data_IF_877603520328
#
_entry.id   IF_877603520328
#
_cell.length_a   1.000
_cell.length_b   1.000
_cell.length_c   1.000
_cell.angle_alpha   90.00
_cell.angle_beta   90.00
_cell.angle_gamma   90.00
#
_symmetry.space_group_name_H-M   'P 1'
#
loop_
_entity.id
_entity.type
_entity.pdbx_description
1 polymer ?
#
# COMPACT_ATOMS: atom_id res chain seq x y z
N UNK A 1 -24.38 -47.25 24.31
CA UNK A 1 -22.56 -46.47 24.40
C UNK A 1 -21.39 -47.17 23.99
N UNK A 2 -20.76 -46.61 22.88
CA UNK A 2 -19.43 -46.70 22.87
C UNK A 2 -18.76 -45.76 22.73
N UNK A 3 -17.20 -45.64 23.32
CA UNK A 3 -15.98 -44.58 23.11
C UNK A 3 -15.84 -44.71 21.73
N UNK A 4 -16.09 -43.48 21.26
CA UNK A 4 -15.38 -43.25 19.52
C UNK A 4 -14.19 -42.64 20.01
N UNK A 5 -12.68 -42.87 18.74
CA UNK A 5 -11.49 -42.64 19.09
C UNK A 5 -11.37 -42.22 18.17
N UNK A 6 -10.01 -41.61 17.87
CA UNK A 6 -9.43 -41.27 16.72
C UNK A 6 -8.82 -40.24 16.63
N UNK A 7 -7.88 -40.00 16.06
CA UNK A 7 -6.94 -38.10 15.53
C UNK A 7 -7.02 -38.12 13.97
N UNK A 8 -7.19 -36.55 14.56
CA UNK A 8 -7.39 -35.92 13.15
C UNK A 8 -5.69 -35.11 12.79
N UNK A 9 -5.21 -35.35 11.43
CA UNK A 9 -3.98 -34.56 10.88
C UNK A 9 -4.42 -34.01 9.51
N UNK A 10 -3.39 -32.82 9.51
CA UNK A 10 -3.28 -32.25 8.14
C UNK A 10 -2.82 -33.51 6.66
N UNK A 11 -2.60 -32.82 5.66
CA UNK A 11 -2.12 -33.25 4.26
C UNK A 11 -0.43 -33.89 4.95
N UNK A 12 -0.25 -33.11 5.55
CA UNK A 12 1.20 -33.30 5.58
C UNK A 12 2.01 -34.21 7.34
N UNK A 13 0.59 -34.91 7.60
CA UNK A 13 0.65 -35.38 8.85
C UNK A 13 0.65 -35.03 10.33
N UNK A 14 0.56 -33.80 10.36
CA UNK A 14 0.33 -32.82 11.49
C UNK A 14 -0.10 -32.73 12.24
N UNK A 15 -1.15 -32.89 13.29
CA UNK A 15 -1.64 -33.20 14.62
C UNK A 15 -2.79 -31.81 14.68
N UNK A 16 -4.14 -32.08 14.03
CA UNK A 16 -4.59 -30.21 14.37
C UNK A 16 -5.48 -30.22 15.26
N UNK A 17 -4.72 -29.62 16.34
CA UNK A 17 -5.69 -29.27 17.41
C UNK A 17 -6.84 -28.35 17.30
N UNK A 18 -8.20 -28.22 18.11
CA UNK A 18 -9.04 -27.93 18.05
C UNK A 18 -10.38 -28.45 16.70
N UNK A 19 -10.22 -29.12 16.30
CA UNK A 19 -10.81 -29.66 15.32
C UNK A 19 -12.42 -30.05 15.92
N UNK A 20 -13.39 -29.36 15.53
CA UNK A 20 -14.57 -30.07 16.47
C UNK A 20 -15.19 -31.04 15.26
N UNK A 21 -15.50 -32.01 16.39
CA UNK A 21 -16.26 -33.42 15.96
C UNK A 21 -17.46 -33.40 16.86
N UNK A 22 -18.56 -33.65 15.95
CA UNK A 22 -19.76 -33.14 16.10
C UNK A 22 -20.33 -34.81 15.40
N UNK A 23 -21.33 -35.35 16.93
CA UNK A 23 -22.54 -36.40 15.44
C UNK A 23 -23.43 -36.05 14.99
N UNK A 24 -23.53 -36.16 13.78
CA UNK A 24 -24.30 -35.71 12.88
C UNK A 24 -25.78 -35.66 12.90
N UNK A 25 -26.55 -34.68 13.37
CA UNK A 25 -28.49 -34.72 13.56
C UNK A 25 -27.80 -34.47 15.12
N UNK A 26 -27.10 -34.33 15.82
CA UNK A 26 -27.14 -34.07 17.26
C UNK A 26 -26.45 -32.75 18.04
N UNK A 27 -26.23 -32.38 19.08
CA UNK A 27 -25.75 -31.61 19.55
C UNK A 27 -24.03 -31.71 20.27
N UNK A 28 -24.61 -32.93 20.43
CA UNK A 28 -23.46 -33.91 21.32
C UNK A 28 -22.11 -34.06 20.43
N UNK A 29 -20.99 -33.42 20.74
CA UNK A 29 -19.46 -33.19 20.53
C UNK A 29 -18.50 -32.96 20.95
N UNK A 30 -17.16 -32.78 20.80
CA UNK A 30 -15.76 -33.00 20.95
C UNK A 30 -14.99 -32.06 20.24
N UNK A 31 -13.76 -31.64 20.96
CA UNK A 31 -12.82 -30.98 20.22
C UNK A 31 -11.45 -31.68 20.84
N UNK A 32 -10.45 -31.83 19.20
CA UNK A 32 -9.32 -32.18 19.39
C UNK A 32 -8.51 -31.55 20.10
N UNK A 33 -7.65 -32.14 20.86
CA UNK A 33 -6.66 -32.13 22.02
C UNK A 33 -5.01 -31.59 21.11
N UNK A 34 -4.16 -31.30 21.67
CA UNK A 34 -3.32 -31.24 21.19
C UNK A 34 -2.03 -31.96 20.69
N UNK A 35 -1.96 -33.05 20.63
CA UNK A 35 -2.43 -34.58 19.61
C UNK A 35 -2.87 -34.27 18.56
N UNK A 36 -3.94 -34.09 18.57
CA UNK A 36 -4.79 -34.09 17.50
C UNK A 36 -5.66 -35.21 17.76
N UNK A 37 -5.98 -35.54 19.11
CA UNK A 37 -6.93 -36.79 19.25
C UNK A 37 -8.38 -36.37 19.58
N UNK A 38 -9.19 -37.22 19.32
CA UNK A 38 -10.54 -36.96 20.32
C UNK A 38 -11.15 -38.37 20.83
N UNK A 39 -12.07 -37.74 21.89
CA UNK A 39 -12.83 -38.93 22.45
C UNK A 39 -14.27 -38.64 22.36
N UNK A 40 -15.49 -39.26 22.29
CA UNK A 40 -16.34 -39.12 21.99
C UNK A 40 -17.64 -40.30 22.49
N UNK A 41 -18.25 -40.00 23.35
CA UNK A 41 -19.46 -41.12 23.57
C UNK A 41 -20.57 -40.95 22.21
N UNK A 42 -20.75 -42.19 22.02
CA UNK A 42 -21.47 -42.21 20.78
C UNK A 42 -22.25 -43.85 21.08
N UNK A 43 -22.63 -44.22 19.62
CA UNK A 43 -23.03 -45.58 18.94
C UNK A 43 -22.61 -46.05 17.64
N UNK A 44 -22.29 -47.12 17.31
CA UNK A 44 -21.61 -47.99 16.39
C UNK A 44 -22.61 -47.45 14.92
N UNK A 45 -22.27 -46.97 13.87
CA UNK A 45 -23.00 -46.42 12.95
C UNK A 45 -23.29 -45.10 12.54
N UNK A 46 -22.89 -44.33 14.07
CA UNK A 46 -22.97 -42.97 13.59
C UNK A 46 -21.96 -42.43 12.99
N UNK A 47 -22.73 -40.94 12.09
CA UNK A 47 -21.48 -40.40 11.34
C UNK A 47 -20.88 -39.06 12.27
N UNK A 48 -19.77 -39.29 12.07
CA UNK A 48 -19.08 -37.76 12.98
C UNK A 48 -18.67 -36.93 11.70
N UNK A 49 -19.03 -35.47 11.90
CA UNK A 49 -18.71 -34.84 11.23
C UNK A 49 -17.71 -33.81 11.95
N UNK A 50 -16.25 -33.89 10.67
CA UNK A 50 -15.24 -32.93 11.48
C UNK A 50 -14.84 -31.85 10.45
N UNK A 51 -15.17 -30.38 11.51
CA UNK A 51 -15.24 -29.05 11.25
C UNK A 51 -13.97 -27.92 11.46
N UNK A 52 -13.00 -27.74 10.34
CA UNK A 52 -11.70 -26.89 11.27
C UNK A 52 -11.85 -25.93 10.29
N UNK A 53 -11.73 -24.89 10.21
CA UNK A 53 -11.63 -23.71 9.89
C UNK A 53 -10.69 -23.22 8.68
N UNK A 54 -11.07 -23.34 7.68
CA UNK A 54 -9.79 -23.48 6.55
C UNK A 54 -9.68 -25.08 5.88
N UNK A 55 -10.25 -25.45 6.46
CA UNK A 55 -10.37 -27.15 6.20
C UNK A 55 -11.47 -27.80 5.51
N UNK A 56 -11.43 -28.64 4.40
CA UNK A 56 -13.02 -29.13 4.15
C UNK A 56 -13.70 -30.07 5.31
N UNK A 57 -14.46 -29.78 5.41
CA UNK A 57 -15.93 -30.57 6.14
C UNK A 57 -16.03 -31.95 5.43
N UNK A 58 -15.53 -33.01 6.71
CA UNK A 58 -15.38 -34.29 6.17
C UNK A 58 -16.73 -35.29 7.31
N UNK A 59 -17.54 -36.19 6.69
CA UNK A 59 -18.00 -37.07 7.05
C UNK A 59 -17.96 -38.08 7.44
N UNK A 60 -17.70 -38.90 8.24
CA UNK A 60 -17.30 -39.77 8.43
C UNK A 60 -17.85 -41.09 9.68
N UNK A 61 -18.25 -42.30 9.16
CA UNK A 61 -19.44 -43.39 9.66
C UNK A 61 -18.38 -43.94 10.98
N UNK A 62 -18.44 -44.34 11.97
CA UNK A 62 -18.08 -44.94 13.30
C UNK A 62 -17.93 -46.31 13.20
N UNK A 63 -17.44 -46.98 12.76
CA UNK A 63 -17.11 -48.43 12.88
C UNK A 63 -16.55 -49.45 13.83
N UNK A 64 -16.83 -48.70 15.11
CA UNK A 64 -16.13 -49.12 16.25
C UNK A 64 -14.49 -49.72 16.39
N UNK A 65 -14.07 -48.77 14.96
CA UNK A 65 -12.26 -48.90 15.75
C UNK A 65 -11.93 -47.18 15.80
N UNK A 66 -10.84 -46.62 15.92
CA UNK A 66 -10.20 -45.48 15.78
C UNK A 66 -9.87 -45.22 14.87
N UNK A 67 -10.52 -43.78 14.47
CA UNK A 67 -10.47 -42.74 13.13
C UNK A 67 -9.21 -42.50 13.04
N UNK A 68 -8.60 -42.58 11.91
CA UNK A 68 -7.78 -41.80 11.20
C UNK A 68 -8.03 -40.90 10.38
N UNK A 69 -8.35 -39.28 10.49
CA UNK A 69 -9.08 -38.41 9.70
C UNK A 69 -7.78 -37.19 9.62
N UNK A 70 -7.10 -37.81 8.00
CA UNK A 70 -6.71 -36.91 7.52
C UNK A 70 -7.71 -35.46 6.55
N UNK A 71 -7.84 -34.69 7.18
CA UNK A 71 -8.52 -33.11 7.17
C UNK A 71 -7.01 -32.58 5.49
N UNK A 72 -8.11 -32.60 4.40
CA UNK A 72 -7.83 -31.71 3.32
C UNK A 72 -7.99 -29.65 3.44
N UNK A 73 -6.76 -28.60 3.12
CA UNK A 73 -7.12 -28.29 3.30
C UNK A 73 -8.37 -27.43 2.31
N UNK A 74 -9.78 -26.84 2.43
CA UNK A 74 -10.74 -26.69 1.91
C UNK A 74 -9.86 -25.50 0.63
N UNK A 75 -9.35 -26.26 -0.46
CA UNK A 75 -8.98 -26.04 -1.52
C UNK A 75 -9.77 -25.52 -2.66
N UNK A 76 -11.22 -25.51 -2.25
CA UNK A 76 -12.23 -24.27 -2.66
C UNK A 76 -10.69 -23.11 -2.82
N UNK A 77 -9.88 -23.08 -3.29
CA UNK A 77 -9.21 -22.01 -3.75
C UNK A 77 -10.88 -21.27 -4.44
N UNK A 78 -10.63 -19.85 -3.57
CA UNK A 78 -12.02 -19.04 -3.74
C UNK A 78 -11.79 -18.77 -5.32
N UNK A 79 -12.85 -19.21 -6.16
CA UNK A 79 -12.64 -19.25 -7.17
C UNK A 79 -12.51 -17.84 -7.78
N UNK A 80 -11.37 -17.72 -7.89
CA UNK A 80 -10.57 -15.82 -8.19
C UNK A 80 -11.68 -15.60 -9.38
N UNK A 81 -12.88 -15.14 -8.77
CA UNK A 81 -14.23 -14.64 -9.64
C UNK A 81 -13.61 -12.91 -10.32
N UNK A 82 -12.69 -13.15 -11.00
CA UNK A 82 -13.31 -11.96 -11.82
C UNK A 82 -14.30 -10.81 -12.29
N UNK A 83 -14.28 -9.54 -12.01
CA UNK A 83 -15.27 -8.90 -12.48
C UNK A 83 -14.81 -8.20 -13.92
N UNK A 84 -15.15 -8.31 -14.93
CA UNK A 84 -14.76 -7.63 -16.24
C UNK A 84 -16.01 -7.16 -17.45
N UNK A 85 -15.90 -5.82 -16.98
CA UNK A 85 -17.15 -4.98 -17.32
C UNK A 85 -18.10 -5.53 -16.83
N UNK A 86 -19.08 -5.87 -16.90
CA UNK A 86 -20.76 -6.50 -16.29
C UNK A 86 -20.43 -7.44 -16.59
N UNK A 87 -19.66 -8.21 -16.39
CA UNK A 87 -19.89 -9.58 -16.12
C UNK A 87 -18.44 -10.42 -15.14
N UNK A 88 -19.06 -11.45 -14.34
CA UNK A 88 -18.50 -12.24 -13.25
C UNK A 88 -17.82 -13.51 -14.35
N UNK A 89 -16.63 -13.33 -14.42
CA UNK A 89 -16.08 -14.26 -14.99
C UNK A 89 -15.10 -15.42 -13.89
N UNK A 90 -15.00 -16.81 -14.31
CA UNK A 90 -14.19 -17.12 -13.69
C UNK A 90 -12.48 -17.00 -13.96
N UNK A 91 -11.25 -16.90 -13.07
CA UNK A 91 -10.45 -16.71 -13.69
C UNK A 91 -9.81 -17.75 -14.64
N UNK A 92 -10.21 -18.60 -14.48
CA UNK A 92 -9.57 -19.05 -15.70
C UNK A 92 -10.52 -19.90 -16.84
N UNK A 93 -11.12 -19.02 -16.88
CA UNK A 93 -12.23 -18.59 -18.47
C UNK A 93 -11.90 -17.81 -18.79
N UNK A 94 -10.68 -17.25 -18.37
CA UNK A 94 -10.24 -16.05 -19.08
C UNK A 94 -8.66 -16.50 -20.25
N UNK A 95 -8.77 -16.06 -20.98
CA UNK A 95 -7.98 -16.70 -22.09
C UNK A 95 -6.54 -15.64 -22.17
N UNK A 96 -6.43 -14.07 -21.45
CA UNK A 96 -5.65 -13.21 -21.77
C UNK A 96 -4.99 -13.02 -20.21
N UNK A 97 -3.50 -13.00 -20.66
CA UNK A 97 -2.98 -12.61 -18.99
C UNK A 97 -3.43 -11.49 -17.86
N UNK A 98 -4.40 -12.04 -17.05
CA UNK A 98 -4.81 -11.41 -15.85
C UNK A 98 -3.69 -11.57 -14.53
N UNK A 99 -3.40 -10.22 -14.12
CA UNK A 99 -2.61 -10.82 -12.65
C UNK A 99 -3.38 -10.07 -11.21
N UNK A 100 -3.72 -10.91 -10.69
CA UNK A 100 -4.13 -10.34 -9.23
C UNK A 100 -3.55 -9.62 -8.40
N UNK A 101 -3.92 -8.29 -7.92
CA UNK A 101 -2.56 -7.89 -6.39
C UNK A 101 -3.23 -8.63 -5.31
N UNK A 102 -2.28 -9.05 -4.48
CA UNK A 102 -2.42 -9.32 -3.50
C UNK A 102 -2.22 -8.57 -2.24
N UNK A 103 -4.07 -8.35 -2.09
CA UNK A 103 -4.61 -6.65 -1.07
C UNK A 103 -3.71 -7.36 0.00
N UNK A 104 -3.75 -8.71 0.92
CA UNK A 104 -3.07 -8.56 2.06
C UNK A 104 -1.74 -7.96 2.48
N UNK A 105 -0.80 -8.53 1.10
CA UNK A 105 0.57 -7.91 1.21
C UNK A 105 0.91 -5.97 1.06
N UNK A 106 -0.66 -6.14 -0.12
CA UNK A 106 -0.16 -4.41 -0.60
C UNK A 106 -0.82 -3.79 1.01
N UNK A 107 -1.80 -3.87 2.15
CA UNK A 107 -1.89 -3.52 2.98
C UNK A 107 -0.88 -3.47 4.27
N UNK A 108 -0.11 -4.25 4.02
CA UNK A 108 1.40 -4.06 4.45
C UNK A 108 2.06 -2.82 4.67
N UNK A 109 2.14 -1.91 3.58
CA UNK A 109 2.73 -0.99 3.01
C UNK A 109 1.86 0.30 3.81
N UNK A 110 3.04 1.25 4.14
CA UNK A 110 2.46 3.08 5.07
C UNK A 110 2.48 3.60 4.09
N UNK A 111 2.53 3.57 2.81
CA UNK A 111 2.58 4.24 1.38
C UNK A 111 0.92 4.89 1.50
N UNK A 112 0.60 6.61 1.63
CA UNK A 112 -0.88 6.88 1.24
C UNK A 112 -1.52 6.17 0.13
N UNK A 113 -1.31 6.27 -0.88
CA UNK A 113 -1.65 6.39 -2.25
C UNK A 113 -1.51 4.28 -2.41
N UNK A 114 -3.13 4.35 -3.24
CA UNK A 114 -3.12 2.61 -4.15
C UNK A 114 -2.19 2.48 -4.52
N UNK A 115 -1.69 3.42 -5.67
CA UNK A 115 -0.70 3.19 -7.05
C UNK A 115 0.72 2.51 -5.69
N UNK A 116 0.72 3.53 -5.00
CA UNK A 116 2.35 3.70 -4.10
C UNK A 116 2.45 1.95 -3.83
N UNK A 117 1.21 1.55 -2.87
CA UNK A 117 0.83 0.13 -2.19
C UNK A 117 0.95 -1.16 -2.95
N UNK A 118 1.08 -0.61 -4.40
CA UNK A 118 0.85 -1.79 -5.56
C UNK A 118 2.76 -2.21 -6.15
N UNK A 119 3.34 -1.40 -5.72
CA UNK A 119 5.04 -1.52 -6.35
C UNK A 119 5.17 -2.43 -5.39
N UNK A 120 5.81 -3.39 -6.57
CA UNK A 120 6.24 -4.85 -6.54
C UNK A 120 5.77 -6.12 -6.44
N UNK A 121 4.59 -5.86 -6.56
CA UNK A 121 3.02 -7.19 -5.86
C UNK A 121 2.63 -7.40 -7.12
N UNK A 122 2.86 -6.79 -8.58
CA UNK A 122 2.29 -7.46 -9.64
C UNK A 122 3.32 -7.65 -10.81
N UNK A 123 3.51 -8.80 -10.99
CA UNK A 123 4.62 -9.47 -12.39
C UNK A 123 4.47 -7.81 -13.59
N UNK A 124 5.41 -7.34 -14.22
CA UNK A 124 5.48 -6.13 -15.13
C UNK A 124 4.61 -5.44 -15.47
N UNK A 125 4.40 -4.86 -13.82
CA UNK A 125 4.03 -4.04 -13.66
C UNK A 125 5.02 -2.67 -12.97
N UNK A 126 4.99 -1.49 -13.41
CA UNK A 126 6.24 -0.98 -12.71
C UNK A 126 5.75 0.25 -12.46
N UNK A 127 5.92 0.65 -11.22
CA UNK A 127 5.37 1.78 -9.95
C UNK A 127 6.50 2.58 -10.09
N UNK A 128 6.56 3.91 -9.95
CA UNK A 128 7.48 4.64 -9.53
C UNK A 128 6.84 5.92 -8.74
N UNK A 129 6.63 5.98 -7.28
CA UNK A 129 7.12 6.69 -6.41
C UNK A 129 7.57 8.07 -6.58
N UNK A 130 7.51 8.95 -6.32
CA UNK A 130 8.70 10.44 -5.90
C UNK A 130 8.90 10.20 -4.07
N UNK A 131 8.66 9.58 -3.80
CA UNK A 131 8.87 9.28 -2.50
C UNK A 131 8.18 10.49 -1.19
N UNK A 132 7.43 11.52 -1.78
CA UNK A 132 6.26 12.51 -1.55
C UNK A 132 5.29 11.90 -0.64
N UNK A 133 5.03 12.55 0.66
CA UNK A 133 3.49 12.58 0.95
C UNK A 133 2.60 13.14 0.04
N UNK A 134 1.75 12.57 -0.17
CA UNK A 134 0.59 13.01 -1.14
C UNK A 134 0.67 12.98 -2.44
N UNK A 135 1.62 12.52 -2.91
CA UNK A 135 1.83 12.48 -4.47
C UNK A 135 1.36 10.98 -5.05
N UNK A 136 1.04 11.33 -6.05
CA UNK A 136 0.70 9.79 -6.86
C UNK A 136 1.83 9.25 -7.30
N UNK A 137 2.34 8.00 -7.39
CA UNK A 137 3.12 7.11 -7.99
C UNK A 137 2.54 7.01 -9.38
N UNK A 138 3.47 6.89 -10.19
CA UNK A 138 3.16 6.53 -11.83
C UNK A 138 3.58 5.09 -11.97
N UNK A 139 2.36 4.70 -12.66
CA UNK A 139 1.92 3.26 -12.66
C UNK A 139 2.19 3.09 -14.44
N UNK A 140 2.92 1.87 -14.96
CA UNK A 140 2.90 1.22 -16.35
C UNK A 140 2.90 -0.12 -16.46
N UNK A 141 2.33 -0.50 -17.62
CA UNK A 141 1.77 -2.08 -17.51
C UNK A 141 2.79 -2.22 -18.75
N UNK A 142 3.48 -3.36 -18.68
CA UNK A 142 4.72 -3.82 -19.99
C UNK A 142 5.44 -2.79 -20.23
N UNK A 143 5.84 -1.85 -20.12
CA UNK A 143 6.82 -0.60 -20.26
C UNK A 143 5.82 0.49 -21.01
N UNK A 144 6.78 1.18 -21.72
CA UNK A 144 6.27 2.41 -22.71
C UNK A 144 5.86 1.71 -24.28
N UNK A 145 4.93 2.10 -23.93
CA UNK A 145 4.38 2.14 -25.70
C UNK A 145 3.88 3.42 -26.59
N UNK A 146 3.99 4.20 -25.53
CA UNK A 146 3.36 5.67 -26.61
C UNK A 146 4.75 6.72 -25.97
N UNK A 147 4.92 7.38 -26.87
CA UNK A 147 5.55 8.43 -26.59
C UNK A 147 4.95 9.79 -25.87
N UNK A 148 3.27 9.19 -25.57
CA UNK A 148 2.52 10.62 -25.34
C UNK A 148 1.83 10.50 -24.03
N UNK A 149 1.43 8.80 -23.54
CA UNK A 149 0.69 8.46 -22.15
C UNK A 149 0.89 7.29 -22.17
N UNK A 150 1.22 6.43 -21.18
CA UNK A 150 1.31 4.98 -20.79
C UNK A 150 0.86 4.58 -19.23
N UNK A 151 -0.25 5.60 -19.20
CA UNK A 151 -1.13 5.49 -18.04
C UNK A 151 -1.82 4.41 -18.31
N UNK A 152 -2.28 3.45 -17.40
CA UNK A 152 -4.11 2.25 -17.69
C UNK A 152 -4.94 2.87 -18.04
N UNK A 153 -5.94 1.98 -17.68
CA UNK A 153 -7.18 2.73 -17.26
C UNK A 153 -7.52 2.31 -16.26
N UNK A 154 -8.17 3.07 -15.21
CA UNK A 154 -8.69 2.37 -13.89
C UNK A 154 -10.32 2.39 -13.59
N UNK A 155 -10.70 1.27 -13.75
CA UNK A 155 -11.60 0.92 -13.23
C UNK A 155 -11.85 0.75 -11.90
N UNK A 156 -13.10 1.35 -10.93
CA UNK A 156 -13.21 1.29 -9.57
C UNK A 156 -14.76 0.92 -9.63
N UNK A 157 -15.41 -0.22 -9.10
CA UNK A 157 -16.11 -0.51 -9.18
C UNK A 157 -17.47 -0.28 -10.52
N UNK A 158 -16.73 -0.94 -11.64
CA UNK A 158 -17.60 -0.58 -12.98
C UNK A 158 -17.58 0.39 -13.68
N UNK A 159 -16.64 1.57 -13.06
CA UNK A 159 -16.74 2.92 -13.67
C UNK A 159 -15.32 3.21 -13.99
N UNK A 160 -15.18 3.74 -15.00
CA UNK A 160 -14.13 4.32 -15.42
C UNK A 160 -13.62 5.66 -14.81
N UNK A 161 -12.80 5.38 -13.54
CA UNK A 161 -12.21 6.72 -13.21
C UNK A 161 -11.05 6.39 -12.15
N UNK A 162 -9.94 7.49 -12.02
CA UNK A 162 -8.52 7.31 -11.46
C UNK A 162 -9.12 7.36 -9.61
N UNK A 163 -8.44 6.30 -9.41
CA UNK A 163 -8.44 6.37 -7.65
C UNK A 163 -8.12 7.40 -6.96
N UNK A 164 -6.66 8.43 -7.50
CA UNK A 164 -6.24 9.66 -6.98
C UNK A 164 -5.79 8.81 -5.34
N UNK A 165 -5.34 10.46 -5.00
CA UNK A 165 -4.84 10.08 -3.80
C UNK A 165 -5.74 10.55 -2.48
N UNK A 166 -6.89 10.75 -3.12
CA UNK A 166 -8.18 10.90 -2.36
C UNK A 166 -8.51 9.16 -2.14
N UNK A 167 -8.54 8.47 -2.65
CA UNK A 167 -9.05 7.19 -2.78
C UNK A 167 -8.19 6.12 -1.34
N UNK A 168 -9.49 5.81 -0.50
CA UNK A 168 -8.67 4.78 0.44
C UNK A 168 -8.20 3.23 0.16
N UNK A 169 -7.62 3.00 0.27
CA UNK A 169 -6.96 1.56 -0.24
C UNK A 169 -7.42 0.51 0.91
N UNK A 170 -7.31 0.67 2.45
CA UNK A 170 -8.65 0.38 3.10
C UNK A 170 -9.38 -0.25 2.67
N UNK A 171 -10.22 0.33 1.95
CA UNK A 171 -11.32 0.01 1.22
C UNK A 171 -11.72 -0.93 -0.10
N UNK A 172 -10.38 -1.27 -0.59
CA UNK A 172 -9.86 -2.05 -1.44
C UNK A 172 -10.42 -3.84 -0.67
N UNK A 173 -11.30 -4.40 -1.73
CA UNK A 173 -11.12 -5.85 -1.76
C UNK A 173 -10.68 -6.84 -2.56
N UNK A 174 -10.10 -6.18 -3.85
CA UNK A 174 -9.33 -6.89 -5.39
C UNK A 174 -8.42 -5.97 -5.62
N UNK A 175 -7.77 -6.41 -6.69
CA UNK A 175 -7.12 -5.44 -7.87
C UNK A 175 -7.03 -6.32 -8.48
N UNK A 176 -7.27 -6.50 -9.93
CA UNK A 176 -7.49 -6.99 -11.22
C UNK A 176 -6.12 -6.28 -11.99
N UNK A 177 -5.36 -6.86 -12.90
CA UNK A 177 -4.88 -5.98 -13.66
C UNK A 177 -4.58 -6.71 -14.89
N UNK A 178 -5.43 -6.41 -16.22
CA UNK A 178 -5.65 -6.79 -17.51
C UNK A 178 -4.62 -6.42 -18.67
N UNK A 179 -3.32 -7.38 -18.36
CA UNK A 179 -1.78 -6.96 -19.76
C UNK A 179 -2.40 -6.97 -20.82
N UNK A 180 -3.26 -7.55 -21.40
CA UNK A 180 -3.11 -7.75 -22.75
C UNK A 180 -4.77 -6.94 -23.48
N UNK A 181 -4.58 -6.79 -24.69
CA UNK A 181 -5.30 -6.06 -25.81
C UNK A 181 -6.70 -7.20 -25.53
N UNK A 182 -6.75 -8.59 -25.54
CA UNK A 182 -7.42 -9.21 -25.46
C UNK A 182 -8.68 -9.02 -24.48
N UNK A 183 -8.33 -8.95 -23.22
CA UNK A 183 -8.73 -8.48 -22.26
C UNK A 183 -9.50 -7.49 -22.14
N UNK A 184 -8.89 -6.57 -22.54
CA UNK A 184 -8.96 -4.59 -22.26
C UNK A 184 -9.76 -4.39 -23.34
N UNK A 185 -10.27 -5.61 -24.39
CA UNK A 185 -11.31 -5.45 -25.55
C UNK A 185 -12.06 -4.15 -24.84
N UNK A 186 -12.99 -5.17 -24.19
CA UNK A 186 -14.27 -4.60 -23.44
C UNK A 186 -14.23 -3.21 -23.53
N UNK A 187 -13.13 -2.50 -23.02
CA UNK A 187 -12.91 -0.87 -22.39
C UNK A 187 -12.52 0.03 -23.49
N UNK A 188 -12.45 -0.69 -24.82
CA UNK A 188 -12.32 -0.01 -25.96
C UNK A 188 -10.91 0.48 -26.00
N UNK A 189 -10.60 1.66 -27.04
CA UNK A 189 -9.39 1.95 -27.37
C UNK A 189 -8.42 2.98 -26.07
N UNK A 190 -8.84 3.19 -25.44
CA UNK A 190 -8.75 3.88 -23.73
C UNK A 190 -7.81 2.99 -22.71
N UNK A 191 -7.97 1.06 -23.22
CA UNK A 191 -7.38 -0.07 -22.67
C UNK A 191 -5.93 -0.24 -23.61
N UNK A 192 -5.48 0.69 -24.19
CA UNK A 192 -4.14 0.07 -25.10
C UNK A 192 -3.11 -0.25 -23.89
N UNK A 193 -3.05 0.46 -22.99
CA UNK A 193 -1.95 0.35 -21.96
C UNK A 193 -1.98 -0.35 -21.12
N UNK A 194 -3.33 -1.18 -20.52
CA UNK A 194 -4.07 -2.38 -19.78
C UNK A 194 -4.82 -1.32 -19.31
N UNK A 195 -5.38 -2.40 -18.43
CA UNK A 195 -6.77 -2.03 -17.40
C UNK A 195 -6.85 -2.71 -16.25
N UNK A 196 -6.68 -1.42 -14.47
CA UNK A 196 -6.52 -1.73 -13.70
C UNK A 196 -8.36 -1.90 -13.04
N UNK A 197 -8.66 -2.96 -12.41
CA UNK A 197 -9.96 -3.28 -11.80
C UNK A 197 -9.75 -3.15 -10.74
N UNK A 198 -10.37 -2.55 -9.94
CA UNK A 198 -10.59 -2.27 -8.60
C UNK A 198 -11.94 -2.46 -8.08
N UNK A 199 -11.93 -3.32 -6.77
CA UNK A 199 -13.07 -4.18 -6.86
C UNK A 199 -13.33 -3.06 -5.22
N UNK A 200 -14.13 -2.51 -4.87
CA UNK A 200 -14.26 -1.92 -3.25
C UNK A 200 -15.07 -3.36 -2.13
N UNK A 201 -14.93 -2.95 -0.98
CA UNK A 201 -15.27 -3.92 -0.22
C UNK A 201 -17.16 -3.47 -0.36
N UNK A 202 -17.45 -4.58 0.50
CA UNK A 202 -18.89 -4.66 0.30
C UNK A 202 -19.41 -5.01 1.32
N UNK A 203 -20.86 -4.99 1.49
CA UNK A 203 -21.55 -5.52 2.72
C UNK A 203 -21.65 -7.17 2.74
N UNK A 204 -21.61 -8.00 3.32
CA UNK A 204 -21.59 -9.00 2.89
C UNK A 204 -23.09 -10.05 3.97
N UNK A 205 -23.93 -10.70 3.85
CA UNK A 205 -25.36 -10.99 4.74
C UNK A 205 -24.60 -11.82 5.86
N UNK A 206 -25.25 -11.48 7.21
CA UNK A 206 -24.75 -12.06 8.72
C UNK A 206 -24.75 -11.45 9.40
N UNK A 207 -24.38 -11.48 10.93
CA UNK A 207 -23.98 -10.75 11.63
C UNK A 207 -23.38 -9.32 11.58
N UNK A 208 -23.53 -8.34 12.31
CA UNK A 208 -22.62 -6.88 12.15
C UNK A 208 -21.26 -7.41 12.58
N UNK A 209 -20.16 -6.96 11.68
CA UNK A 209 -19.11 -7.59 11.98
C UNK A 209 -18.18 -5.82 12.33
N UNK A 210 -17.78 -5.75 12.96
CA UNK A 210 -16.33 -4.48 13.50
C UNK A 210 -15.34 -4.62 13.01
N UNK A 211 -14.76 -3.95 12.38
CA UNK A 211 -13.35 -3.81 12.09
C UNK A 211 -12.40 -2.57 12.05
N UNK A 212 -11.47 -2.76 13.19
CA UNK A 212 -10.45 -1.44 13.47
C UNK A 212 -8.96 -1.89 12.98
N UNK A 213 -8.68 -1.01 12.38
CA UNK A 213 -7.23 -0.97 11.95
C UNK A 213 -6.12 0.32 12.73
N UNK A 214 -5.12 0.13 13.08
CA UNK A 214 -4.22 1.04 13.39
C UNK A 214 -3.20 0.59 13.12
N UNK A 215 -2.52 1.42 12.49
CA UNK A 215 -0.96 1.30 11.85
C UNK A 215 -0.14 2.75 12.34
N UNK A 216 0.82 2.71 12.83
CA UNK A 216 1.59 3.52 13.02
C UNK A 216 3.06 3.41 12.44
N UNK A 217 3.80 4.04 11.74
CA UNK A 217 4.89 3.47 10.90
C UNK A 217 5.74 4.83 11.11
N UNK A 218 7.26 4.43 10.90
CA UNK A 218 8.20 5.55 11.36
C UNK A 218 8.39 5.10 9.69
N UNK A 219 8.99 6.24 9.11
CA UNK A 219 9.51 6.74 7.55
C UNK A 219 10.75 7.38 7.67
N UNK A 220 12.32 6.76 7.47
CA UNK A 220 13.06 7.53 6.95
C UNK A 220 13.61 7.56 5.73
N UNK A 221 14.51 8.49 5.05
CA UNK A 221 15.47 8.65 4.11
C UNK A 221 17.10 7.71 3.87
N UNK A 222 16.79 6.88 3.47
CA UNK A 222 18.23 6.83 3.69
C UNK A 222 19.28 7.62 2.98
N UNK A 223 20.63 7.77 4.17
CA UNK A 223 21.69 9.11 3.37
C UNK A 223 22.26 8.70 2.90
N UNK A 224 22.77 9.38 1.78
CA UNK A 224 24.59 9.20 0.82
C UNK A 224 25.55 9.28 1.71
N UNK A 225 27.08 8.76 1.60
CA UNK A 225 27.96 9.34 1.80
C UNK A 225 28.25 10.43 0.88
N UNK A 226 28.70 11.31 1.14
CA UNK A 226 28.68 12.80 0.75
C UNK A 226 29.76 13.42 1.48
N UNK A 227 30.57 14.27 0.34
CA UNK A 227 32.26 14.83 0.61
C UNK A 227 31.98 15.98 2.18
N UNK A 228 32.18 15.88 3.16
CA UNK A 228 32.30 17.15 3.81
C UNK A 228 33.16 18.42 2.87
N UNK A 229 33.09 19.39 3.72
CA UNK A 229 33.97 20.38 3.79
C UNK A 229 35.06 20.34 3.59
N UNK A 230 36.12 19.77 4.12
CA UNK A 230 37.68 19.77 3.87
C UNK A 230 37.55 18.96 2.37
N UNK A 231 36.96 17.83 2.44
CA UNK A 231 37.19 16.69 1.02
C UNK A 231 36.78 17.59 0.20
N UNK A 232 35.46 18.45 0.12
CA UNK A 232 34.78 19.03 -1.44
C UNK A 232 35.99 20.12 -1.30
N UNK A 233 36.65 21.16 -0.29
CA UNK A 233 37.51 21.82 -0.27
C UNK A 233 38.92 21.67 -1.40
N UNK A 234 38.85 19.91 -1.10
CA UNK A 234 40.82 19.75 -1.36
C UNK A 234 40.26 19.45 -3.06
N UNK A 235 39.15 18.83 -3.60
CA UNK A 235 38.55 18.19 -4.46
C UNK A 235 38.35 19.02 -5.84
N UNK A 236 38.00 20.44 -4.99
CA UNK A 236 37.27 21.62 -5.25
C UNK A 236 39.04 22.38 -6.28
N UNK A 237 39.57 22.45 -5.53
CA UNK A 237 41.20 23.13 -5.62
C UNK A 237 41.61 22.18 -6.67
N UNK A 238 41.78 20.87 -6.54
CA UNK A 238 42.45 20.32 -7.95
C UNK A 238 41.76 20.56 -8.95
N UNK A 239 40.29 21.05 -8.85
CA UNK A 239 39.57 20.85 -10.25
C UNK A 239 39.61 22.32 -10.79
N UNK A 240 40.05 23.22 -10.11
CA UNK A 240 40.62 24.53 -10.54
C UNK A 240 41.77 24.62 -10.76
N UNK A 241 42.99 24.02 -10.40
CA UNK A 241 44.14 24.11 -11.09
C UNK A 241 44.22 23.42 -12.22
N UNK A 242 43.64 22.71 -12.43
CA UNK A 242 44.11 21.92 -13.91
C UNK A 242 43.01 22.64 -14.41
N UNK A 243 41.56 23.30 -14.53
CA UNK A 243 41.56 23.64 -14.97
C UNK A 243 41.88 25.30 -15.62
N UNK A 244 42.81 25.39 -14.77
CA UNK A 244 43.31 27.30 -15.31
C UNK A 244 44.41 26.55 -15.80
N UNK A 245 45.19 25.69 -15.87
CA UNK A 245 46.69 25.38 -16.61
C UNK A 245 46.16 24.66 -18.00
N UNK A 246 45.05 23.77 -18.22
CA UNK A 246 44.49 23.83 -19.45
C UNK A 246 43.47 24.84 -20.32
N UNK A 247 43.70 26.26 -19.68
CA UNK A 247 42.93 27.05 -19.93
C UNK A 247 41.21 27.31 -20.49
N UNK A 248 40.84 26.54 -19.48
CA UNK A 248 39.47 26.22 -20.07
C UNK A 248 38.65 27.30 -19.01
N UNK A 249 39.36 27.29 -17.97
CA UNK A 249 38.55 28.73 -16.73
C UNK A 249 39.46 29.95 -16.86
N UNK A 250 38.83 30.77 -17.03
CA UNK A 250 39.15 32.43 -16.81
C UNK A 250 38.90 32.95 -15.04
N UNK A 251 38.97 31.35 -14.10
CA UNK A 251 38.78 31.74 -12.81
C UNK A 251 40.14 31.64 -11.80
N UNK A 252 40.12 32.77 -11.24
CA UNK A 252 41.54 32.89 -10.72
C UNK A 252 41.56 32.92 -9.26
N UNK A 253 40.60 32.53 -8.95
CA UNK A 253 40.14 32.27 -7.24
C UNK A 253 39.99 30.88 -7.33
N UNK A 254 40.73 30.21 -6.17
CA UNK A 254 40.30 28.52 -5.68
C UNK A 254 39.35 28.95 -4.61
N UNK A 255 38.78 27.69 -4.59
CA UNK A 255 37.40 27.66 -3.18
C UNK A 255 37.90 28.76 -1.72
N UNK A 256 37.43 29.27 -1.50
CA UNK A 256 37.72 29.78 -0.02
C UNK A 256 37.55 28.87 1.25
N UNK A 257 38.29 29.34 1.94
CA UNK A 257 38.18 28.22 3.68
C UNK A 257 37.14 28.54 3.98
N UNK A 258 36.38 28.00 4.48
CA UNK A 258 35.08 27.92 5.30
C UNK A 258 35.11 27.28 6.84
N UNK A 259 34.90 27.97 7.66
CA UNK A 259 34.97 27.52 9.20
C UNK A 259 33.10 26.44 9.01
N UNK A 260 32.53 26.22 8.34
CA UNK A 260 31.25 25.54 7.76
C UNK A 260 31.59 24.26 7.51
N UNK A 261 31.05 23.22 7.80
CA UNK A 261 30.88 21.40 7.26
C UNK A 261 29.31 21.04 7.82
N UNK A 262 28.37 21.78 6.81
CA UNK A 262 26.76 21.79 6.93
C UNK A 262 26.71 20.71 6.08
N UNK A 263 26.16 19.02 6.88
CA UNK A 263 25.84 18.04 6.12
C UNK A 263 23.95 18.45 5.87
N UNK A 264 23.89 18.71 4.78
CA UNK A 264 22.31 19.40 4.10
C UNK A 264 21.29 18.41 4.44
N UNK A 265 21.42 16.75 4.12
CA UNK A 265 21.07 15.86 4.43
C UNK A 265 19.94 15.67 5.92
N UNK A 266 20.94 16.17 6.88
CA UNK A 266 20.72 16.50 8.30
C UNK A 266 19.82 17.27 8.09
N UNK A 267 19.85 18.14 7.74
CA UNK A 267 19.38 19.61 7.63
C UNK A 267 17.65 19.68 7.40
N UNK A 268 17.30 18.90 6.42
CA UNK A 268 16.68 18.14 5.54
C UNK A 268 15.67 17.66 6.17
N UNK A 269 16.15 16.39 6.31
CA UNK A 269 15.51 15.03 6.16
C UNK A 269 15.00 14.70 7.70
N UNK A 270 14.47 14.18 7.84
CA UNK A 270 13.83 13.93 9.20
C UNK A 270 13.20 12.59 9.49
N UNK A 271 13.06 11.62 10.71
CA UNK A 271 12.00 10.52 11.03
C UNK A 271 10.90 11.10 10.64
N UNK A 272 9.89 10.52 9.89
CA UNK A 272 8.28 10.99 9.76
C UNK A 272 7.63 9.87 10.35
N UNK A 273 6.72 10.26 11.20
CA UNK A 273 5.42 9.74 11.70
C UNK A 273 4.26 9.22 10.52
N UNK A 274 4.51 8.25 10.30
CA UNK A 274 2.72 8.16 9.47
C UNK A 274 1.97 7.16 10.09
N UNK A 275 0.77 7.72 10.00
CA UNK A 275 -0.49 7.25 10.77
C UNK A 275 -1.46 6.87 10.20
N UNK A 276 -2.28 5.36 10.14
CA UNK A 276 -3.05 5.03 9.48
C UNK A 276 -4.11 4.53 9.99
N UNK A 277 -5.58 5.18 10.54
CA UNK A 277 -6.53 4.56 11.53
C UNK A 277 -7.62 4.43 10.56
N UNK A 278 -7.86 2.96 10.27
CA UNK A 278 -9.61 2.78 9.60
C UNK A 278 -10.51 2.19 10.89
N UNK A 279 -11.91 2.33 10.33
CA UNK A 279 -12.40 1.95 11.23
C UNK A 279 -13.92 1.52 10.02
N UNK A 280 -14.26 -0.15 10.10
CA UNK A 280 -15.45 -0.51 9.39
C UNK A 280 -15.92 -1.04 9.44
N UNK A 281 -17.63 -1.17 9.70
CA UNK A 281 -19.03 -2.02 9.72
C UNK A 281 -19.23 -2.54 8.37
N UNK A 282 -19.16 -3.74 8.70
CA UNK A 282 -20.23 -5.10 7.32
C UNK A 282 -21.33 -5.40 7.99
N UNK A 283 -22.68 -6.07 7.84
CA UNK A 283 -23.60 -6.54 8.20
C UNK A 283 -24.75 -6.26 6.60
N UNK A 284 -25.59 -7.82 7.03
CA UNK A 284 -26.43 -8.35 6.12
C UNK A 284 -27.51 -8.72 6.92
N UNK A 285 -28.99 -9.16 5.94
CA UNK A 285 -29.72 -10.09 5.85
C UNK A 285 -29.99 -10.86 4.87
N UNK A 286 -31.11 -11.24 4.65
CA UNK A 286 -32.04 -12.08 3.20
C UNK A 286 -32.42 -10.94 2.88
N UNK A 287 -32.82 -9.92 2.88
CA UNK A 287 -33.00 -8.60 2.16
C UNK A 287 -31.90 -7.64 1.66
N UNK A 288 -30.45 -7.57 2.05
CA UNK A 288 -30.05 -6.27 2.03
C UNK A 288 -28.75 -6.64 2.74
N UNK A 289 -27.76 -5.63 2.16
CA UNK A 289 -26.36 -5.27 2.92
C UNK A 289 -25.93 -4.56 3.02
N UNK A 290 -25.06 -3.77 4.36
CA UNK A 290 -24.35 -2.72 4.18
C UNK A 290 -22.91 -2.93 4.55
N UNK A 291 -21.76 -2.00 3.64
CA UNK A 291 -20.73 -1.74 4.73
C UNK A 291 -20.27 -0.21 4.84
N UNK A 292 -20.07 0.01 5.89
CA UNK A 292 -19.39 1.45 6.04
C UNK A 292 -18.05 1.81 6.67
N UNK A 293 -17.33 2.36 6.29
CA UNK A 293 -15.99 2.92 6.50
C UNK A 293 -15.86 4.27 6.73
N UNK A 294 -15.06 4.25 7.71
CA UNK A 294 -14.56 5.64 8.17
C UNK A 294 -12.61 5.56 8.40
N UNK A 295 -11.95 6.16 7.48
CA UNK A 295 -10.40 6.40 7.74
C UNK A 295 -9.83 7.51 7.92
N UNK A 296 -8.72 7.73 9.04
CA UNK A 296 -7.81 8.65 8.81
C UNK A 296 -5.96 8.01 8.66
N UNK A 297 -5.65 9.28 7.38
CA UNK A 297 -4.36 9.03 6.85
C UNK A 297 -3.83 10.32 7.31
N UNK A 298 -2.26 9.79 7.75
CA UNK A 298 -1.55 10.99 8.15
C UNK A 298 -0.41 10.82 7.72
N UNK A 299 0.68 11.52 7.02
CA UNK A 299 1.88 11.40 6.69
C UNK A 299 2.71 12.43 6.70
N UNK A 300 3.85 12.55 7.64
CA UNK A 300 4.40 14.13 8.23
C UNK A 300 5.80 13.82 7.10
N UNK A 301 5.74 13.06 6.15
CA UNK A 301 6.97 13.11 5.38
C UNK A 301 8.15 13.12 5.82
N UNK A 302 9.05 12.77 5.13
CA UNK A 302 10.79 12.79 5.61
C UNK A 302 11.55 13.79 4.85
N UNK A 303 10.63 14.60 4.54
CA UNK A 303 11.47 15.55 4.02
C UNK A 303 10.30 16.73 5.11
N UNK A 304 10.96 17.85 5.63
CA UNK A 304 10.58 19.11 6.40
C UNK A 304 9.48 19.94 5.33
N UNK A 305 8.63 20.21 5.20
CA UNK A 305 7.45 21.01 4.86
C UNK A 305 6.68 20.02 3.55
N UNK A 306 6.56 18.58 4.08
CA UNK A 306 5.85 17.74 2.96
C UNK A 306 5.25 16.81 3.69
N UNK A 307 3.97 17.52 4.03
CA UNK A 307 2.45 16.55 4.60
C UNK A 307 1.56 16.28 3.86
N UNK A 308 1.35 15.55 4.31
CA UNK A 308 -0.33 14.94 3.75
C UNK A 308 -1.40 14.24 4.71
N UNK A 309 -2.59 14.56 4.76
CA UNK A 309 -3.27 14.46 5.56
C UNK A 309 -4.68 13.81 4.86
N UNK A 310 -5.28 12.93 4.89
CA UNK A 310 -7.01 11.89 4.17
C UNK A 310 -7.42 11.51 5.54
N UNK A 311 -8.99 12.46 5.22
CA UNK A 311 -10.40 12.02 5.76
C UNK A 311 -11.08 11.15 4.95
N UNK A 312 -11.58 9.97 5.35
CA UNK A 312 -12.64 9.26 4.07
C UNK A 312 -13.83 8.44 4.62
N UNK A 313 -14.68 8.47 4.24
CA UNK A 313 -15.84 7.73 4.36
C UNK A 313 -16.47 7.11 3.37
N UNK A 314 -16.70 6.05 3.27
CA UNK A 314 -17.48 5.42 2.50
C UNK A 314 -18.62 4.73 2.95
N UNK A 315 -19.56 4.64 2.00
CA UNK A 315 -20.81 3.65 2.41
C UNK A 315 -21.04 3.01 1.11
N UNK A 316 -21.33 1.62 1.35
CA UNK A 316 -21.85 0.65 0.38
C UNK A 316 -23.22 -0.16 1.07
N UNK A 317 -24.03 0.24 0.11
CA UNK A 317 -25.42 -0.91 0.39
C UNK A 317 -25.98 -1.43 -0.44
N UNK A 318 -26.33 -2.41 -0.79
CA UNK A 318 -27.46 -3.31 -1.30
C UNK A 318 -28.76 -4.04 -0.88
N UNK A 319 -29.59 -3.38 -1.38
CA UNK A 319 -31.26 -4.47 -1.08
C UNK A 319 -31.61 -4.86 -2.32
N UNK A 320 -32.63 -5.87 -1.71
CA UNK A 320 -33.28 -6.91 -3.31
C UNK A 320 -35.04 -7.50 -2.24
N UNK A 321 -35.30 -7.01 -3.08
CA UNK A 321 -37.09 -7.60 -2.34
C UNK A 321 -37.88 -7.78 -3.64
N UNK A 322 -38.15 -9.15 -3.65
CA UNK A 322 -38.48 -9.81 -4.98
C UNK A 322 -37.84 -9.62 -6.01
N UNK A 323 -38.39 -8.85 -6.95
CA UNK A 323 -37.46 -8.73 -8.65
C UNK A 323 -37.21 -7.35 -8.35
N UNK A 324 -37.07 -6.36 -7.41
CA UNK A 324 -36.49 -5.23 -7.37
C UNK A 324 -34.84 -4.95 -6.68
N UNK A 325 -34.08 -4.84 -7.16
CA UNK A 325 -32.52 -4.27 -6.61
C UNK A 325 -32.35 -3.50 -6.29
N UNK A 326 -31.29 -2.68 -5.61
CA UNK A 326 -31.27 -1.43 -5.70
C UNK A 326 -29.47 -1.57 -4.84
N UNK A 327 -28.86 -0.73 -5.28
CA UNK A 327 -27.11 -0.44 -4.60
C UNK A 327 -27.16 1.07 -5.00
N UNK A 328 -25.88 1.57 -3.53
CA UNK A 328 -25.17 1.85 -3.44
C UNK A 328 -24.44 2.24 -3.29
N UNK A 329 -23.34 2.81 -3.82
CA UNK A 329 -21.76 3.00 -3.45
C UNK A 329 -21.28 4.94 -3.58
N UNK A 330 -21.41 5.41 -2.13
CA UNK A 330 -21.06 6.83 -1.59
C UNK A 330 -19.84 6.82 -1.26
N UNK A 331 -19.00 7.28 -2.13
CA UNK A 331 -17.20 7.74 -1.13
C UNK A 331 -16.97 9.29 -1.19
N UNK A 332 -16.67 9.60 0.15
CA UNK A 332 -16.36 11.09 0.16
C UNK A 332 -14.94 10.78 0.85
N UNK A 333 -14.04 12.08 0.22
CA UNK A 333 -12.81 12.24 0.87
C UNK A 333 -12.42 13.51 1.06
N UNK A 334 -11.68 13.93 1.95
CA UNK A 334 -11.01 15.13 2.22
C UNK A 334 -9.61 15.23 2.37
N UNK A 335 -8.83 16.16 1.61
CA UNK A 335 -7.21 15.77 1.24
C UNK A 335 -6.61 17.28 1.63
N UNK A 336 -5.77 17.23 2.29
CA UNK A 336 -4.76 18.43 3.04
C UNK A 336 -3.33 18.01 2.14
N UNK A 337 -2.83 18.47 1.59
CA UNK A 337 -1.03 18.13 0.92
C UNK A 337 -0.54 19.56 1.22
N UNK A 338 0.72 19.44 2.09
CA UNK A 338 1.59 20.48 1.69
C UNK A 338 2.55 19.96 1.15
N UNK A 339 2.36 20.52 -0.33
CA UNK A 339 3.91 19.80 -1.27
C UNK A 339 4.64 20.58 -1.08
N UNK A 340 6.01 20.53 -0.94
CA UNK A 340 7.28 20.92 -0.87
C UNK A 340 7.10 21.22 -2.84
N UNK A 341 7.46 22.82 -3.12
CA UNK A 341 7.52 22.48 -3.93
C UNK A 341 8.80 22.74 -4.83
N UNK A 342 9.63 22.59 -4.05
CA UNK A 342 10.89 22.28 -4.79
C UNK A 342 11.02 21.46 -4.80
N UNK A 343 12.74 21.10 -5.26
CA UNK A 343 13.04 19.65 -5.66
C UNK A 343 14.33 19.66 -4.86
N UNK A 344 13.73 19.27 -3.23
CA UNK A 344 14.47 19.49 -2.30
C UNK A 344 15.45 18.40 -2.39
N UNK A 345 15.20 17.32 -3.10
CA UNK A 345 16.17 16.36 -2.90
C UNK A 345 17.47 16.72 -3.77
N UNK A 346 17.13 17.02 -5.00
CA UNK A 346 18.14 17.65 -5.88
C UNK A 346 19.34 18.94 -5.15
N UNK A 347 18.25 19.47 -4.21
CA UNK A 347 18.73 20.50 -4.01
C UNK A 347 19.68 20.67 -2.45
N UNK A 348 19.38 19.78 -1.77
CA UNK A 348 20.66 18.91 -0.90
C UNK A 348 21.68 18.41 -1.02
N UNK A 349 21.40 17.24 -2.62
CA UNK A 349 22.52 16.55 -2.39
C UNK A 349 23.46 17.72 -3.44
N UNK A 350 23.29 18.82 -4.26
CA UNK A 350 24.06 19.45 -4.61
C UNK A 350 24.66 20.46 -3.74
N UNK A 351 24.05 21.63 -2.72
CA UNK A 351 24.41 22.53 -2.25
C UNK A 351 25.61 21.99 -1.17
N UNK A 352 26.80 23.00 -1.25
CA UNK A 352 27.87 22.59 -0.97
C UNK A 352 28.06 22.82 0.74
N UNK A 353 28.62 21.87 1.29
CA UNK A 353 29.04 21.70 2.62
C UNK A 353 29.81 22.97 2.97
N UNK A 354 30.25 23.73 2.45
CA UNK A 354 31.25 24.84 2.90
C UNK A 354 30.47 25.96 3.07
N UNK A 355 28.60 26.18 2.82
CA UNK A 355 27.95 26.81 2.93
C UNK A 355 26.99 27.05 4.31
N UNK A 356 27.11 28.05 5.33
CA UNK A 356 25.99 27.53 6.55
C UNK A 356 24.56 27.62 6.22
N UNK A 357 23.75 27.01 6.97
CA UNK A 357 22.15 26.81 7.37
C UNK A 357 22.05 28.37 6.92
N UNK A 358 22.81 29.30 8.34
CA UNK A 358 21.75 30.35 8.46
C UNK A 358 23.02 31.39 8.66
N UNK A 359 22.92 32.50 8.26
CA UNK A 359 23.63 33.75 7.59
C UNK A 359 22.92 34.63 8.19
N UNK A 360 23.30 35.60 8.97
CA UNK A 360 22.70 36.90 9.57
C UNK A 360 22.41 38.28 8.71
N UNK A 361 23.60 37.91 7.97
CA UNK A 361 24.33 39.03 7.25
C UNK A 361 23.56 39.16 5.91
N UNK A 362 22.66 38.33 5.49
CA UNK A 362 22.21 37.56 4.35
C UNK A 362 20.59 38.30 4.58
N UNK A 363 20.04 38.73 3.18
CA UNK A 363 18.47 39.06 3.16
C UNK A 363 17.79 37.22 3.78
N UNK A 364 16.54 37.66 4.65
CA UNK A 364 16.14 36.64 5.05
C UNK A 364 17.18 35.70 5.98
N UNK A 365 18.01 36.15 6.23
CA UNK A 365 18.70 35.63 7.41
C UNK A 365 19.68 33.73 7.03
N UNK A 366 19.51 33.64 6.08
CA UNK A 366 19.96 31.90 5.36
C UNK A 366 21.28 32.20 4.46
N UNK A 367 22.34 31.59 4.83
CA UNK A 367 23.52 30.75 4.04
C UNK A 367 23.08 30.60 2.66
N UNK A 368 23.57 31.18 1.20
CA UNK A 368 23.34 30.63 0.66
C UNK A 368 24.93 31.18 -0.93
N UNK A 369 24.76 30.44 -2.31
CA UNK A 369 25.62 30.26 -2.67
C UNK A 369 25.78 31.68 -3.01
N UNK A 370 27.80 32.40 -2.92
CA UNK A 370 27.45 33.35 -3.31
C UNK A 370 29.14 33.80 -3.98
N UNK A 371 28.89 33.62 -5.40
CA UNK A 371 30.04 33.78 -6.21
C UNK A 371 31.60 34.41 -5.49
N UNK A 372 31.18 35.87 -5.31
CA UNK A 372 32.22 36.82 -4.20
C UNK A 372 33.14 36.01 -3.32
N UNK A 373 31.64 35.47 -2.33
CA UNK A 373 32.20 35.62 -0.77
C UNK A 373 32.59 33.92 -0.53
N UNK A 374 32.02 32.87 -1.14
CA UNK A 374 32.36 31.31 -1.19
C UNK A 374 32.89 30.89 -2.51
N UNK A 375 32.50 31.91 -3.54
CA UNK A 375 33.06 30.87 -4.96
C UNK A 375 32.39 29.88 -5.15
N UNK A 376 31.03 29.95 -4.45
CA UNK A 376 29.83 28.74 -5.21
C UNK A 376 28.60 29.08 -5.54
N UNK A 377 27.85 28.04 -5.96
CA UNK A 377 26.45 28.45 -6.59
C UNK A 377 25.78 27.44 -5.62
N UNK A 378 24.12 27.95 -5.33
CA UNK A 378 23.41 27.09 -4.82
C UNK A 378 22.30 27.80 -4.00
N UNK A 379 21.04 27.69 -3.47
CA UNK A 379 19.95 27.64 -3.07
C UNK A 379 19.75 26.62 -1.25
N UNK A 380 19.88 27.23 -0.49
CA UNK A 380 20.20 26.83 0.29
C UNK A 380 18.46 26.07 1.18
N UNK A 381 18.17 24.99 0.87
CA UNK A 381 17.19 24.18 0.51
C UNK A 381 16.58 24.85 2.25
N UNK A 382 16.95 25.05 3.15
CA UNK A 382 16.43 24.94 4.43
C UNK A 382 15.16 25.95 4.59
N UNK A 383 15.71 27.37 3.38
CA UNK A 383 15.36 28.65 3.70
C UNK A 383 13.70 28.22 2.88
N UNK A 384 13.73 27.48 2.03
CA UNK A 384 12.09 27.05 1.47
C UNK A 384 11.07 26.81 2.40
N UNK A 385 11.79 25.72 3.59
CA UNK A 385 11.03 25.03 4.49
C UNK A 385 10.23 25.81 5.64
N UNK A 386 11.19 27.36 5.64
CA UNK A 386 10.99 27.78 6.91
C UNK A 386 10.23 29.20 6.76
N UNK A 387 10.24 29.44 5.59
CA UNK A 387 9.72 30.82 4.38
C UNK A 387 8.20 30.98 4.14
N UNK A 388 7.70 29.67 3.76
CA UNK A 388 6.24 29.01 3.72
C UNK A 388 5.64 29.18 4.93
N UNK A 389 6.51 28.73 6.16
CA UNK A 389 5.30 28.70 7.83
C UNK A 389 5.27 29.69 8.61
N UNK A 390 6.37 31.36 7.66
CA UNK A 390 6.08 32.80 8.10
C UNK A 390 4.66 33.37 7.36
N UNK A 391 4.73 33.26 6.10
CA UNK A 391 3.97 33.49 4.76
C UNK A 391 2.33 33.03 5.34
N UNK A 392 2.38 31.95 5.52
CA UNK A 392 0.96 31.52 6.51
C UNK A 392 0.64 32.08 7.65
N UNK A 393 1.20 32.68 8.54
CA UNK A 393 1.03 33.48 9.57
C UNK A 393 0.67 34.85 9.67
N UNK A 394 1.40 35.45 8.46
CA UNK A 394 0.71 36.65 7.91
C UNK A 394 -1.02 36.68 7.41
N UNK A 395 -1.15 35.85 7.13
CA UNK A 395 -2.13 35.79 6.39
C UNK A 395 -3.64 35.29 7.20
N UNK A 396 -3.15 34.81 8.33
CA UNK A 396 -4.50 34.39 9.51
C UNK A 396 -4.44 36.06 10.91
#
# INVERSE_FOLDING_TARGET
NVTMTGTVVDTDNLPLIGVNVVIKGTSTGTTTDLDGKFTLTGENGQTLVFSYIGMTLQEIVYKGKPLHVIMKDDSKALEEVVIIGYQTVKKSDLTGAVAVVDTKEMKKSSAGTLVSQMQGLATGVNVRSSGRAGEDASIQIRGVGSLSNNAPLWVVDGMITDPGVDFNPADVESIQILKDASAAAIYGSRAANGVIIVTTKKGVSGPMKVNVSVKETLEWSPKFDLMNAAEYIKYNDIAYKEAIKDGIASITTTQKHSEYDTNWQDEVLKTALVQDYNVSLSGGGDSGSYFVSAGYYNNDGVSYGNTFDRYSFRVNTQGKKGWFSFGENLAYSLTNTDPNQTNTYNDFLRMMPTIPVYDENNPGGYGYGDAAKYNTFGVNPVSYTHLRAHETLRHL
#
